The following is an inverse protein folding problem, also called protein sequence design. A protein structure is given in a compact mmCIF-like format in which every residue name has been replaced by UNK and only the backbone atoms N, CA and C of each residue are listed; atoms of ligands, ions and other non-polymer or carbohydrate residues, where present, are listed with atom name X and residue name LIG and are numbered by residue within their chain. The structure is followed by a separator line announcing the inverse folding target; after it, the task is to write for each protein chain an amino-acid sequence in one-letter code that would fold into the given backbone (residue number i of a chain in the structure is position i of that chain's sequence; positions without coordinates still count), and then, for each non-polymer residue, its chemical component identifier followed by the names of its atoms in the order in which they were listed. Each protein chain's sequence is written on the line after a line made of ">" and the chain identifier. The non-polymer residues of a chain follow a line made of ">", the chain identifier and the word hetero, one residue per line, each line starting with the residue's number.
data_IF_363624896616
#
_entry.id   IF_363624896616
#
_cell.length_a   1.000
_cell.length_b   1.000
_cell.length_c   1.000
_cell.angle_alpha   90.00
_cell.angle_beta   90.00
_cell.angle_gamma   90.00
#
_symmetry.space_group_name_H-M   'P 1'
#
loop_
_entity.id
_entity.type
_entity.pdbx_description
1 polymer ?
#
# COMPACT_ATOMS: atom_id res chain seq x y z
N UNK A 1 -9.57 -8.11 14.44
CA UNK A 1 -11.05 -7.62 14.53
C UNK A 1 -10.92 -6.08 13.90
N UNK A 2 -11.71 -5.86 12.90
CA UNK A 2 -11.89 -4.71 12.52
C UNK A 2 -12.52 -3.79 13.36
N UNK A 3 -11.72 -2.47 14.27
CA UNK A 3 -13.13 -1.68 14.48
C UNK A 3 -13.39 -0.57 13.76
N UNK A 4 -14.78 -0.81 13.53
CA UNK A 4 -15.49 0.09 13.24
C UNK A 4 -16.25 1.45 13.41
N UNK A 5 -14.95 2.42 13.54
CA UNK A 5 -15.47 3.19 13.87
C UNK A 5 -16.90 4.11 13.46
N UNK A 6 -17.97 4.20 14.29
CA UNK A 6 -19.36 4.86 13.60
C UNK A 6 -18.28 6.26 13.27
N UNK A 7 -18.52 6.54 11.80
CA UNK A 7 -17.88 7.46 10.93
C UNK A 7 -19.22 8.77 10.76
N UNK A 8 -18.72 9.95 11.29
CA UNK A 8 -19.12 11.25 10.85
C UNK A 8 -19.05 11.01 9.30
N UNK A 9 -19.92 11.16 8.62
CA UNK A 9 -20.47 10.00 7.15
C UNK A 9 -20.39 11.60 6.19
N UNK A 10 -19.50 12.70 6.36
CA UNK A 10 -18.68 13.85 5.87
C UNK A 10 -17.55 12.98 4.97
N UNK A 11 -18.45 12.67 3.76
CA UNK A 11 -17.61 12.14 2.60
C UNK A 11 -16.35 13.40 2.31
N UNK A 12 -14.84 13.36 1.98
CA UNK A 12 -14.62 14.57 2.03
C UNK A 12 -14.83 15.52 0.67
N UNK A 13 -14.85 16.95 0.76
CA UNK A 13 -15.37 17.24 -0.52
C UNK A 13 -14.72 17.18 -1.75
N UNK A 14 -13.39 16.39 -1.94
CA UNK A 14 -12.95 15.47 -2.91
C UNK A 14 -13.50 14.53 -3.53
N UNK A 15 -14.09 13.86 -2.80
CA UNK A 15 -14.79 12.32 -3.10
C UNK A 15 -15.68 13.04 -4.33
N UNK A 16 -16.48 13.72 -4.29
CA UNK A 16 -17.37 14.26 -5.38
C UNK A 16 -16.34 14.67 -6.73
N UNK A 17 -15.33 15.20 -6.78
CA UNK A 17 -15.07 15.80 -7.90
C UNK A 17 -14.28 14.48 -8.31
N UNK A 18 -13.48 13.67 -7.79
CA UNK A 18 -13.19 11.75 -8.07
C UNK A 18 -14.30 11.12 -8.70
N UNK A 19 -15.39 10.99 -8.33
CA UNK A 19 -16.53 10.70 -9.06
C UNK A 19 -17.14 11.28 -10.54
N UNK A 20 -16.60 12.18 -10.17
CA UNK A 20 -17.47 13.14 -11.68
C UNK A 20 -15.82 13.37 -12.71
N UNK A 21 -15.07 13.08 -12.49
CA UNK A 21 -13.84 12.93 -13.23
C UNK A 21 -13.75 11.27 -13.81
N UNK A 22 -13.58 10.24 -13.03
CA UNK A 22 -13.81 9.80 -13.39
C UNK A 22 -14.53 8.85 -14.97
N UNK A 23 -16.16 9.59 -14.35
CA UNK A 23 -17.56 9.45 -14.74
C UNK A 23 -17.25 9.94 -16.06
N UNK A 24 -16.45 10.93 -16.33
CA UNK A 24 -15.67 11.99 -17.54
C UNK A 24 -15.31 11.41 -18.31
N UNK A 25 -13.91 10.69 -17.55
CA UNK A 25 -13.15 9.71 -18.42
C UNK A 25 -13.64 8.88 -19.49
N UNK A 26 -14.63 8.02 -18.11
CA UNK A 26 -15.02 6.44 -18.74
C UNK A 26 -16.24 6.72 -19.79
N UNK A 27 -16.77 8.19 -20.10
CA UNK A 27 -18.05 8.37 -21.21
C UNK A 27 -17.04 8.76 -22.56
N UNK A 28 -15.84 9.54 -21.92
CA UNK A 28 -14.98 10.04 -22.84
C UNK A 28 -14.49 8.62 -23.68
N UNK A 29 -14.18 8.05 -22.80
CA UNK A 29 -13.43 6.21 -23.68
C UNK A 29 -14.42 5.40 -23.91
N UNK A 30 -15.74 5.31 -23.87
CA UNK A 30 -16.75 4.46 -24.21
C UNK A 30 -17.60 5.49 -25.50
N UNK A 31 -17.46 6.85 -25.48
CA UNK A 31 -17.72 7.28 -26.77
C UNK A 31 -16.33 7.62 -28.24
N UNK A 32 -15.04 7.07 -27.16
CA UNK A 32 -14.03 7.00 -27.97
C UNK A 32 -14.21 5.66 -28.60
N UNK A 33 -14.17 4.82 -28.19
CA UNK A 33 -14.54 3.24 -28.50
C UNK A 33 -15.41 3.04 -29.48
N UNK A 34 -16.50 3.94 -29.24
CA UNK A 34 -17.77 3.47 -30.26
C UNK A 34 -17.41 4.62 -31.82
N UNK A 35 -16.72 5.69 -31.60
CA UNK A 35 -16.59 6.40 -32.96
C UNK A 35 -15.31 5.41 -33.36
N UNK A 36 -14.12 4.87 -32.78
CA UNK A 36 -13.14 4.18 -33.49
C UNK A 36 -14.37 2.99 -33.93
N UNK A 37 -15.07 2.00 -33.43
CA UNK A 37 -15.90 1.18 -34.11
C UNK A 37 -16.30 1.24 -35.03
N UNK A 38 -16.86 2.48 -35.57
CA UNK A 38 -17.97 3.14 -36.82
C UNK A 38 -16.83 3.43 -37.68
N UNK A 39 -15.74 3.81 -36.96
CA UNK A 39 -14.73 4.22 -38.04
C UNK A 39 -14.08 2.85 -38.56
N UNK A 40 -13.73 1.93 -38.02
CA UNK A 40 -13.57 0.74 -38.30
C UNK A 40 -14.20 -0.27 -38.99
N UNK A 41 -15.88 -0.34 -38.81
CA UNK A 41 -17.02 -0.78 -39.24
C UNK A 41 -17.00 -0.48 -40.43
N UNK A 42 -17.12 1.24 -40.78
CA UNK A 42 -17.34 1.83 -42.26
C UNK A 42 -15.69 1.52 -43.25
N UNK A 43 -14.85 1.20 -42.34
CA UNK A 43 -13.89 0.95 -43.16
C UNK A 43 -13.66 -0.68 -44.20
N UNK A 44 -13.92 -2.03 -43.29
CA UNK A 44 -14.07 -2.73 -43.48
C UNK A 44 -15.34 -3.01 -44.41
N UNK A 45 -16.58 -2.20 -44.05
CA UNK A 45 -17.36 -2.37 -44.85
C UNK A 45 -17.82 -2.04 -46.22
N UNK A 46 -16.98 -0.76 -46.16
CA UNK A 46 -16.46 0.37 -47.47
C UNK A 46 -16.79 -0.80 -48.87
N UNK A 47 -16.30 -1.73 -49.15
CA UNK A 47 -16.26 -2.40 -49.90
C UNK A 47 -17.65 -3.02 -50.57
N UNK A 48 -18.15 -3.53 -49.65
CA UNK A 48 -19.28 -4.28 -49.21
C UNK A 48 -20.82 -3.04 -49.85
N UNK A 49 -20.51 -1.60 -49.11
CA UNK A 49 -21.71 -0.28 -49.52
C UNK A 49 -20.95 -0.56 -51.00
N UNK A 50 -20.01 -0.62 -51.48
CA UNK A 50 -19.47 0.01 -53.03
C UNK A 50 -20.36 -1.25 -54.00
N UNK A 51 -19.61 -2.20 -53.48
CA UNK A 51 -20.37 -3.42 -54.39
C UNK A 51 -21.99 -3.38 -54.52
N UNK A 52 -22.65 -3.30 -53.22
CA UNK A 52 -24.19 -3.13 -53.30
C UNK A 52 -24.67 -1.84 -54.12
N UNK A 53 -23.91 -0.51 -53.65
CA UNK A 53 -24.16 0.00 -54.63
C UNK A 53 -24.19 0.20 -56.13
N UNK A 54 -23.05 -0.53 -56.44
CA UNK A 54 -22.70 -1.00 -57.91
C UNK A 54 -23.97 -1.70 -58.87
N UNK A 55 -24.29 -2.65 -58.17
CA UNK A 55 -25.36 -3.89 -58.17
C UNK A 55 -26.85 -3.32 -58.25
N UNK A 56 -26.78 -2.58 -57.37
CA UNK A 56 -28.15 -1.54 -57.74
C UNK A 56 -28.10 -0.22 -58.77
N UNK A 57 -26.98 0.47 -58.76
CA UNK A 57 -26.97 0.93 -60.38
C UNK A 57 -26.79 0.49 -61.60
N UNK A 58 -26.59 -0.81 -61.68
CA UNK A 58 -26.94 -1.52 -62.78
C UNK A 58 -28.29 -2.30 -62.73
N UNK A 59 -29.57 -1.79 -61.74
CA UNK A 59 -30.59 -2.08 -61.80
C UNK A 59 -31.35 -3.36 -62.08
N UNK A 60 -30.14 -4.15 -61.66
CA UNK A 60 -30.54 -5.68 -61.25
C UNK A 60 -30.59 -6.32 -63.20
N UNK A 61 -30.25 -5.88 -64.17
CA UNK A 61 -29.80 -6.50 -65.33
C UNK A 61 -28.84 -6.75 -65.60
N UNK A 62 -28.57 -8.39 -65.42
CA UNK A 62 -27.74 -9.58 -65.93
C UNK A 62 -27.51 -9.49 -66.95
N UNK A 63 -26.19 -9.55 -67.59
CA UNK A 63 -25.10 -9.83 -66.61
C UNK A 63 -24.63 -8.27 -66.71
N UNK A 64 -23.93 -8.51 -65.17
CA UNK A 64 -23.04 -7.14 -64.95
C UNK A 64 -21.91 -7.13 -65.60
N UNK A 65 -21.54 -5.58 -65.73
CA UNK A 65 -20.25 -5.31 -66.43
C UNK A 65 -19.01 -5.59 -65.57
N UNK A 66 -18.25 -5.85 -66.26
CA UNK A 66 -17.05 -5.90 -64.79
C UNK A 66 -16.21 -4.91 -64.15
N UNK A 67 -16.07 -5.07 -62.88
CA UNK A 67 -15.96 -3.69 -61.95
C UNK A 67 -14.92 -3.79 -62.06
N UNK A 68 -14.22 -2.61 -62.88
CA UNK A 68 -12.61 -1.62 -62.95
C UNK A 68 -12.71 -0.82 -62.43
N UNK A 69 -12.51 -1.25 -61.39
CA UNK A 69 -12.17 -0.34 -59.61
C UNK A 69 -11.11 -0.15 -59.66
N UNK A 70 -10.08 0.78 -60.00
CA UNK A 70 -8.43 0.76 -60.04
C UNK A 70 -8.39 1.95 -58.90
N UNK A 71 -7.71 1.19 -57.83
CA UNK A 71 -7.50 2.15 -57.31
C UNK A 71 -6.25 1.86 -56.16
N UNK A 72 -4.78 2.76 -56.51
CA UNK A 72 -3.77 2.30 -56.24
C UNK A 72 -3.57 2.34 -55.01
N UNK A 73 -3.60 0.91 -54.45
CA UNK A 73 -3.25 1.20 -52.52
C UNK A 73 -1.43 2.01 -52.21
N UNK A 74 -2.35 2.44 -51.45
CA UNK A 74 -1.61 3.26 -50.53
C UNK A 74 -0.64 2.81 -49.51
N UNK A 75 0.39 2.58 -48.95
CA UNK A 75 1.41 1.89 -48.24
C UNK A 75 0.91 1.16 -47.25
N UNK A 76 0.08 2.06 -46.36
CA UNK A 76 -0.41 1.68 -44.98
C UNK A 76 -1.74 0.72 -45.12
N UNK A 77 -2.06 0.92 -46.60
CA UNK A 77 -3.31 -0.45 -46.86
C UNK A 77 -2.70 -1.73 -46.47
N UNK A 78 -1.43 -1.75 -47.11
CA UNK A 78 -1.09 -3.78 -47.45
C UNK A 78 -1.02 -4.41 -46.24
N UNK A 79 -0.63 -4.10 -45.15
CA UNK A 79 -0.66 -4.59 -43.93
C UNK A 79 -2.55 -5.21 -43.48
N UNK A 80 -3.54 -4.30 -44.00
CA UNK A 80 -4.80 -4.64 -43.58
C UNK A 80 -5.04 -5.35 -44.92
N UNK A 81 -4.77 -5.23 -45.80
CA UNK A 81 -5.45 -6.06 -47.04
C UNK A 81 -4.73 -7.58 -47.07
N UNK A 82 -4.01 -7.89 -46.80
CA UNK A 82 -3.15 -9.14 -46.57
C UNK A 82 -3.95 -10.05 -45.75
N UNK A 83 -4.42 -9.89 -44.62
CA UNK A 83 -5.67 -10.04 -43.72
C UNK A 83 -6.88 -10.61 -44.18
N UNK A 84 -7.21 -11.91 -44.04
CA UNK A 84 -8.51 -12.35 -43.86
C UNK A 84 -9.83 -12.01 -43.82
N UNK A 85 -10.76 -11.58 -44.05
CA UNK A 85 -12.08 -10.98 -43.77
C UNK A 85 -12.14 -11.49 -42.18
N UNK A 86 -11.87 -12.48 -41.67
CA UNK A 86 -12.17 -13.42 -40.08
C UNK A 86 -11.37 -12.23 -39.44
N UNK A 87 -9.94 -12.39 -39.73
CA UNK A 87 -9.03 -11.34 -38.77
C UNK A 87 -9.42 -9.68 -38.92
N UNK A 88 -9.90 -9.40 -39.53
CA UNK A 88 -10.44 -8.26 -39.86
C UNK A 88 -11.27 -7.76 -38.96
N UNK A 89 -12.69 -8.56 -39.25
CA UNK A 89 -13.84 -9.10 -37.52
C UNK A 89 -13.05 -9.48 -36.91
N UNK A 90 -12.36 -9.94 -36.44
CA UNK A 90 -11.51 -10.68 -35.04
C UNK A 90 -11.09 -9.57 -34.14
N UNK A 91 -9.88 -8.67 -35.00
CA UNK A 91 -9.25 -7.80 -34.33
C UNK A 91 -10.38 -6.68 -34.61
N UNK A 92 -11.49 -5.98 -35.24
CA UNK A 92 -12.85 -5.41 -34.47
C UNK A 92 -12.75 -5.90 -33.05
N UNK A 93 -13.50 -6.82 -33.21
CA UNK A 93 -14.49 -7.03 -32.01
C UNK A 93 -13.05 -7.08 -30.73
N UNK A 94 -12.21 -7.33 -31.00
CA UNK A 94 -11.32 -7.54 -29.98
C UNK A 94 -10.75 -6.00 -29.56
N UNK A 95 -10.48 -5.49 -29.95
CA UNK A 95 -10.38 -3.87 -30.46
C UNK A 95 -11.79 -2.94 -29.52
N UNK A 96 -12.93 -3.19 -29.93
CA UNK A 96 -13.76 -2.84 -29.12
C UNK A 96 -14.16 -2.80 -27.91
N UNK A 97 -13.51 -4.45 -27.16
CA UNK A 97 -13.80 -4.83 -26.27
C UNK A 97 -12.93 -4.69 -25.21
N UNK A 98 -11.57 -4.89 -25.59
CA UNK A 98 -10.30 -4.84 -25.08
C UNK A 98 -9.69 -4.07 -24.35
N UNK A 99 -10.13 -3.08 -25.84
CA UNK A 99 -8.84 -1.50 -25.19
C UNK A 99 -9.80 -0.84 -23.90
N UNK A 100 -11.18 -0.67 -24.09
CA UNK A 100 -12.06 -0.53 -23.05
C UNK A 100 -12.13 -1.38 -21.71
N UNK A 101 -11.93 -2.26 -21.85
CA UNK A 101 -11.31 -3.39 -20.48
C UNK A 101 -10.43 -3.11 -19.69
N UNK A 102 -9.09 -2.96 -20.82
CA UNK A 102 -7.70 -2.78 -20.12
C UNK A 102 -7.77 -0.83 -19.56
N UNK A 103 -8.21 -0.51 -20.17
CA UNK A 103 -8.42 1.02 -19.50
C UNK A 103 -8.94 1.31 -18.47
N UNK A 104 -10.75 0.47 -18.40
CA UNK A 104 -11.36 0.58 -17.49
C UNK A 104 -10.33 0.35 -16.12
N UNK A 105 -9.83 -1.14 -16.50
CA UNK A 105 -8.53 -2.01 -15.14
C UNK A 105 -8.04 -1.02 -14.76
N UNK A 106 -7.01 -0.57 -15.87
CA UNK A 106 -6.00 0.14 -15.66
C UNK A 106 -6.27 1.80 -14.49
N UNK A 107 -7.76 2.32 -15.04
CA UNK A 107 -8.37 3.20 -14.62
C UNK A 107 -8.66 3.07 -12.61
N UNK A 108 -9.57 1.73 -12.74
CA UNK A 108 -9.82 1.05 -11.60
C UNK A 108 -8.84 0.50 -10.52
N UNK A 109 -7.23 0.22 -11.43
CA UNK A 109 -6.28 0.01 -10.49
C UNK A 109 -5.50 1.17 -9.74
N UNK A 110 -5.79 2.62 -10.55
CA UNK A 110 -4.86 3.62 -10.84
C UNK A 110 -5.96 4.52 -9.53
N UNK A 111 -7.48 4.92 -9.27
CA UNK A 111 -8.18 5.14 -8.82
C UNK A 111 -8.06 4.53 -7.24
N UNK A 112 -8.53 3.40 -7.41
CA UNK A 112 -8.00 2.07 -6.27
C UNK A 112 -6.90 2.64 -5.14
N UNK A 113 -5.75 2.47 -5.92
CA UNK A 113 -4.41 2.67 -5.08
C UNK A 113 -3.98 4.15 -5.00
N UNK A 114 -4.77 5.09 -5.60
CA UNK A 114 -4.40 6.31 -5.02
C UNK A 114 -5.43 6.34 -3.66
N UNK A 115 -6.55 6.05 -3.71
CA UNK A 115 -7.80 6.36 -2.57
C UNK A 115 -6.96 4.86 -1.33
N UNK A 116 -6.68 4.03 -1.79
CA UNK A 116 -5.94 3.23 -0.76
C UNK A 116 -4.87 3.74 -0.06
N UNK A 117 -3.98 4.53 -0.71
CA UNK A 117 -2.72 5.59 -0.19
C UNK A 117 -3.08 6.61 0.69
N UNK A 118 -4.62 7.11 0.13
CA UNK A 118 -4.96 8.22 1.36
C UNK A 118 -5.14 7.60 2.30
N UNK A 119 -6.19 6.61 2.10
CA UNK A 119 -6.94 6.16 3.19
C UNK A 119 -5.84 5.52 3.97
N UNK A 120 -4.97 4.82 3.88
CA UNK A 120 -3.90 4.19 4.74
C UNK A 120 -3.09 5.43 5.46
N UNK A 121 -2.41 6.41 4.52
CA UNK A 121 -2.24 7.33 5.16
C UNK A 121 -2.62 8.29 6.41
N UNK A 122 -4.17 8.28 6.42
CA UNK A 122 -4.74 9.02 7.38
C UNK A 122 -4.93 7.93 8.17
N UNK A 123 -5.59 6.22 8.31
CA UNK A 123 -5.63 5.30 9.26
C UNK A 123 -4.16 5.49 10.04
N UNK A 124 -2.58 5.11 9.34
CA UNK A 124 -1.72 5.96 9.74
C UNK A 124 -1.31 6.84 10.93
N UNK A 125 -1.89 7.53 10.38
CA UNK A 125 -1.57 8.96 11.23
C UNK A 125 -2.49 8.86 12.63
N UNK A 126 -3.71 8.34 12.25
CA UNK A 126 -4.99 8.06 13.36
C UNK A 126 -4.08 7.01 14.37
N UNK A 127 -3.45 5.76 14.03
CA UNK A 127 -2.97 4.91 14.66
C UNK A 127 -1.63 5.14 15.18
N UNK A 128 -0.76 6.05 14.49
CA UNK A 128 0.55 6.59 15.39
C UNK A 128 0.14 7.94 16.42
N UNK A 129 -0.89 8.27 16.15
CA UNK A 129 -1.72 9.22 17.25
C UNK A 129 -2.45 8.77 18.15
N UNK A 130 -3.17 7.52 18.26
CA UNK A 130 -3.19 6.70 19.45
C UNK A 130 -1.97 5.68 19.95
N UNK A 131 -1.22 5.26 19.18
CA UNK A 131 0.16 5.00 19.85
C UNK A 131 1.21 5.78 20.27
N UNK A 132 1.42 7.09 20.44
CA UNK A 132 1.71 8.07 21.05
C UNK A 132 0.69 8.25 22.02
N UNK A 133 -0.46 8.40 22.36
CA UNK A 133 -1.09 8.55 23.74
C UNK A 133 -0.86 7.09 24.25
N UNK A 134 -0.62 6.14 23.86
CA UNK A 134 -1.01 5.25 24.81
C UNK A 134 0.77 4.76 25.42
N UNK A 135 1.73 5.25 24.32
CA UNK A 135 3.43 5.54 24.74
C UNK A 135 3.67 6.40 26.10
N UNK A 136 2.39 7.41 26.00
CA UNK A 136 2.87 8.54 26.84
C UNK A 136 2.14 8.02 28.02
N UNK A 137 1.04 7.36 28.24
CA UNK A 137 -0.04 6.44 29.65
C UNK A 137 1.09 5.52 30.28
N UNK A 138 2.09 4.79 29.46
CA UNK A 138 2.55 4.06 29.79
C UNK A 138 3.57 4.25 30.29
N UNK A 139 4.59 5.00 29.73
CA UNK A 139 5.55 5.95 30.60
C UNK A 139 4.99 6.79 31.90
N UNK A 140 4.02 7.78 31.75
CA UNK A 140 3.20 8.01 33.21
C UNK A 140 3.43 6.48 34.06
N UNK A 141 2.70 5.49 33.72
CA UNK A 141 2.30 4.35 34.58
C UNK A 141 3.75 3.98 35.03
N UNK A 142 4.63 3.61 34.23
CA UNK A 142 6.38 3.37 35.18
C UNK A 142 6.84 4.69 35.79
N UNK A 143 6.68 5.54 35.32
CA UNK A 143 6.84 6.67 36.79
C UNK A 143 5.71 6.63 37.73
N UNK A 144 4.77 6.95 37.97
CA UNK A 144 3.96 6.18 39.08
C UNK A 144 4.40 4.63 39.60
N UNK A 145 5.22 4.29 39.16
CA UNK A 145 5.43 3.08 39.47
C UNK A 145 6.47 3.22 40.16
N UNK A 146 7.69 3.93 39.96
CA UNK A 146 9.01 4.40 40.60
C UNK A 146 8.39 5.44 41.47
N UNK A 147 7.70 6.15 41.33
CA UNK A 147 7.05 7.07 42.42
C UNK A 147 7.10 6.38 43.79
N UNK A 148 5.59 5.20 43.48
CA UNK A 148 5.30 4.35 44.57
C UNK A 148 6.64 3.50 45.22
N UNK A 149 7.57 2.75 44.39
CA UNK A 149 8.26 2.20 44.94
C UNK A 149 9.87 3.47 45.37
N UNK A 150 10.18 4.97 45.47
CA UNK A 150 10.70 5.19 46.08
C UNK A 150 10.08 6.05 47.04
N UNK A 151 9.02 6.27 47.46
CA UNK A 151 8.11 6.30 48.34
C UNK A 151 7.86 5.53 49.76
N UNK A 152 8.32 4.15 49.01
CA UNK A 152 8.04 2.74 50.47
C UNK A 152 9.28 2.98 51.35
N UNK A 153 8.94 3.48 52.49
CA UNK A 153 9.89 3.66 53.58
C UNK A 153 10.91 2.06 54.18
N UNK A 154 10.70 1.18 53.74
CA UNK A 154 11.19 -0.12 53.54
C UNK A 154 12.57 0.38 53.05
N UNK A 155 12.58 1.06 51.86
CA UNK A 155 13.79 1.41 50.86
C UNK A 155 14.53 2.20 51.15
N UNK A 156 13.77 3.60 52.06
CA UNK A 156 14.63 4.29 52.39
C UNK A 156 15.13 3.84 53.83
N UNK A 157 14.86 3.21 54.31
CA UNK A 157 15.67 2.62 55.54
C UNK A 157 16.53 2.23 55.01
N UNK A 158 16.47 1.07 53.96
CA UNK A 158 17.80 0.35 53.67
C UNK A 158 19.11 1.28 52.98
N UNK A 159 18.85 2.81 52.71
CA UNK A 159 19.73 3.52 52.67
C UNK A 159 20.48 4.43 53.67
N UNK A 160 19.82 4.35 54.99
CA UNK A 160 20.15 5.04 55.95
C UNK A 160 20.59 4.10 57.35
N UNK A 161 20.57 2.94 57.04
CA UNK A 161 20.92 2.11 58.22
C UNK A 161 22.84 1.68 57.56
N UNK A 162 23.38 2.72 58.20
CA UNK A 162 24.65 2.80 58.59
C UNK A 162 24.98 1.68 59.49
N UNK A 163 25.45 0.45 58.79
CA UNK A 163 26.45 -0.28 58.97
C UNK A 163 26.13 -1.44 59.84
N UNK A 164 26.67 -2.75 59.64
CA UNK A 164 26.49 -3.70 60.29
C UNK A 164 24.87 -4.55 60.34
N UNK A 165 24.01 -4.23 60.29
CA UNK A 165 22.92 -4.68 60.76
C UNK A 165 21.82 -5.75 59.55
N UNK A 166 22.55 -6.53 58.71
CA UNK A 166 22.06 -7.06 57.32
C UNK A 166 20.77 -7.97 58.18
N UNK A 167 21.21 -8.45 59.12
CA UNK A 167 20.34 -9.14 59.91
C UNK A 167 18.94 -8.50 60.32
N UNK A 168 19.00 -7.67 61.25
CA UNK A 168 17.58 -6.63 60.94
C UNK A 168 16.11 -6.25 60.22
N UNK A 169 17.52 -5.84 58.95
CA UNK A 169 16.44 -6.02 57.96
C UNK A 169 15.92 -7.22 57.06
N UNK A 170 16.92 -8.14 57.20
CA UNK A 170 16.71 -9.72 56.80
C UNK A 170 15.72 -10.04 58.02
N UNK A 171 15.86 -10.07 59.36
CA UNK A 171 14.88 -10.48 60.35
C UNK A 171 13.20 -10.07 59.89
N UNK A 172 13.42 -8.57 59.40
CA UNK A 172 12.38 -8.28 58.93
C UNK A 172 11.43 -9.03 57.25
N UNK A 173 12.04 -9.39 56.89
CA UNK A 173 11.98 -9.70 55.64
C UNK A 173 12.32 -11.75 55.83
N UNK A 174 12.70 -12.34 56.94
CA UNK A 174 12.96 -14.39 57.27
C UNK A 174 11.45 -14.12 57.17
N UNK A 175 10.46 -13.71 57.47
CA UNK A 175 8.81 -13.80 57.43
C UNK A 175 8.24 -14.82 56.41
N UNK A 176 8.89 -14.42 54.93
CA UNK A 176 9.18 -14.92 53.91
C UNK A 176 10.23 -14.63 52.66
N UNK A 177 11.31 -15.57 52.78
CA UNK A 177 12.18 -15.48 51.71
C UNK A 177 11.26 -16.02 50.49
N UNK A 178 9.90 -15.05 49.96
CA UNK A 178 9.70 -14.46 48.69
C UNK A 178 10.11 -12.99 48.56
N UNK A 179 10.25 -12.28 47.21
CA UNK A 179 10.64 -11.19 46.85
C UNK A 179 9.75 -10.51 47.40
N UNK A 180 10.08 -9.07 48.20
CA UNK A 180 9.51 -8.70 49.06
C UNK A 180 8.35 -7.51 48.22
N UNK A 181 8.63 -7.48 46.52
CA UNK A 181 8.23 -7.15 45.87
C UNK A 181 7.48 -8.49 45.04
N UNK A 182 5.83 -7.78 44.47
CA UNK A 182 5.13 -8.71 43.43
C UNK A 182 6.18 -8.77 42.08
N UNK A 183 6.69 -9.42 41.47
CA UNK A 183 7.27 -9.44 40.38
C UNK A 183 6.57 -8.49 39.58
N UNK A 184 7.02 -7.81 38.90
CA UNK A 184 6.11 -6.91 37.99
C UNK A 184 6.21 -7.42 36.88
N UNK A 185 5.32 -7.57 35.91
CA UNK A 185 5.55 -8.19 34.77
C UNK A 185 6.39 -7.25 33.61
N UNK A 186 6.43 -6.01 34.25
CA UNK A 186 7.29 -4.67 33.30
C UNK A 186 8.50 -4.41 33.62
N UNK A 187 9.29 -4.58 34.79
CA UNK A 187 10.82 -4.35 34.96
C UNK A 187 11.24 -5.58 35.47
N UNK A 188 12.21 -5.82 34.91
CA UNK A 188 13.58 -6.94 34.65
C UNK A 188 14.15 -6.92 36.47
N UNK A 189 14.21 -5.70 36.77
CA UNK A 189 15.43 -5.85 38.16
C UNK A 189 14.94 -4.20 38.51
N UNK A 190 15.24 -4.03 39.80
CA UNK A 190 15.84 -2.63 40.41
C UNK A 190 17.03 -2.55 41.07
N UNK A 191 17.83 -1.05 41.42
CA UNK A 191 19.16 -1.45 42.26
C UNK A 191 18.84 -0.45 42.58
N UNK A 192 19.17 -0.12 44.29
CA UNK A 192 19.26 1.51 45.16
C UNK A 192 20.52 1.59 45.38
N UNK A 193 20.80 2.88 45.05
CA UNK A 193 22.22 3.67 45.10
C UNK A 193 22.03 4.50 46.31
N UNK A 194 23.34 4.72 46.77
CA UNK A 194 23.90 6.01 48.10
C UNK A 194 23.94 7.13 47.12
N UNK A 195 24.33 7.90 47.80
CA UNK A 195 24.12 9.56 47.18
C UNK A 195 25.91 9.21 46.33
N UNK A 196 26.51 8.60 46.67
CA UNK A 196 28.31 7.91 45.78
C UNK A 196 27.94 7.27 44.64
N UNK A 197 26.69 6.89 44.26
CA UNK A 197 26.38 6.10 43.26
C UNK A 197 26.88 4.37 43.94
N UNK A 198 26.72 4.33 44.68
CA UNK A 198 27.55 2.68 44.96
C UNK A 198 26.08 1.91 45.60
N UNK A 199 25.58 0.39 44.75
CA UNK A 199 24.66 0.09 44.84
C UNK A 199 24.24 -0.53 46.25
N UNK A 200 23.56 -0.24 47.01
CA UNK A 200 23.27 -0.76 48.09
C UNK A 200 22.12 -2.10 48.41
N UNK A 201 21.31 -2.00 47.36
CA UNK A 201 20.34 -3.58 46.71
C UNK A 201 20.26 -3.09 45.87
N UNK A 202 20.01 -4.58 44.92
CA UNK A 202 19.57 -5.34 43.51
C UNK A 202 19.36 -6.35 44.21
N UNK A 203 17.69 -6.33 43.60
CA UNK A 203 16.71 -7.47 43.02
C UNK A 203 17.28 -8.72 42.51
N UNK A 204 18.90 -8.60 41.79
CA UNK A 204 19.34 -9.36 41.03
C UNK A 204 21.00 -9.24 41.83
N UNK A 205 21.57 -10.48 41.60
CA UNK A 205 23.28 -9.98 42.02
C UNK A 205 23.11 -9.78 43.28
N UNK A 206 22.56 -9.55 43.98
CA UNK A 206 22.48 -9.18 45.32
C UNK A 206 23.61 -9.37 46.79
N UNK A 207 24.84 -10.62 46.09
CA UNK A 207 25.87 -10.69 46.85
C UNK A 207 26.95 -9.89 45.63
N UNK A 208 26.87 -9.90 44.44
CA UNK A 208 28.07 -9.16 44.01
C UNK A 208 27.64 -7.52 43.19
N UNK A 209 26.78 -6.64 44.35
CA UNK A 209 26.77 -5.12 44.53
C UNK A 209 28.03 -4.16 43.68
N UNK A 210 28.82 -4.89 43.49
CA UNK A 210 30.12 -4.09 42.79
C UNK A 210 30.02 -3.83 41.73
N UNK A 211 29.04 -4.80 41.02
CA UNK A 211 28.68 -4.90 39.38
C UNK A 211 27.88 -3.80 39.12
N UNK A 212 27.23 -2.99 39.83
CA UNK A 212 26.44 -2.05 39.59
C UNK A 212 26.96 -0.35 39.66
N UNK A 213 27.18 0.26 39.32
CA UNK A 213 27.35 1.69 39.46
C UNK A 213 27.21 2.74 38.99
N UNK A 214 26.61 4.17 39.62
CA UNK A 214 25.78 4.89 38.99
C UNK A 214 26.84 5.94 38.85
N UNK A 215 26.68 6.81 37.75
CA UNK A 215 27.64 8.10 37.96
C UNK A 215 26.66 9.43 38.77
N UNK A 216 27.48 9.52 39.77
CA UNK A 216 26.68 10.16 41.21
C UNK A 216 26.24 11.64 40.29
N UNK A 217 25.03 12.06 39.86
CA UNK A 217 24.67 13.32 39.42
C UNK A 217 24.83 14.61 40.60
N UNK A 218 25.51 15.52 39.42
CA UNK A 218 25.63 16.81 40.52
C UNK A 218 24.96 17.34 41.19
N UNK A 219 24.78 17.42 42.63
CA UNK A 219 23.54 18.32 43.39
C UNK A 219 23.50 19.52 42.32
N UNK A 220 21.89 19.55 42.43
CA UNK A 220 21.46 20.64 41.69
C UNK A 220 21.71 20.32 39.91
N UNK A 221 21.86 19.27 39.75
CA UNK A 221 20.71 19.13 38.07
C UNK A 221 19.59 19.65 38.24
N UNK A 222 18.69 20.42 37.64
CA UNK A 222 17.60 20.98 37.34
C UNK A 222 16.91 19.91 37.32
N UNK A 223 16.73 18.89 38.11
CA UNK A 223 15.47 17.75 37.86
C UNK A 223 15.41 16.63 39.02
N UNK A 224 14.63 17.51 40.00
CA UNK A 224 13.91 16.29 41.34
C UNK A 224 12.61 15.42 41.03
N UNK A 225 12.61 15.40 39.02
CA UNK A 225 12.03 14.60 38.73
C UNK A 225 12.54 13.16 38.32
N UNK A 226 12.06 12.25 37.59
CA UNK A 226 12.28 11.10 37.27
C UNK A 226 13.29 11.57 35.70
N UNK A 227 14.11 11.10 35.55
CA UNK A 227 15.00 11.11 34.39
C UNK A 227 15.33 9.37 33.62
N UNK A 228 14.77 9.59 32.74
CA UNK A 228 14.69 8.82 31.57
C UNK A 228 16.14 8.47 31.02
N UNK A 229 16.87 7.77 30.80
CA UNK A 229 17.75 7.24 30.68
C UNK A 229 17.87 6.62 29.21
N UNK A 230 19.06 6.38 28.19
CA UNK A 230 18.90 5.97 26.50
C UNK A 230 19.40 4.63 26.69
N UNK A 231 18.96 4.09 26.06
CA UNK A 231 18.53 2.70 25.62
C UNK A 231 20.06 2.37 25.88
N UNK A 232 20.96 1.67 27.37
CA UNK A 232 21.98 0.93 26.97
C UNK A 232 21.66 -0.25 27.62
N UNK A 233 22.85 -1.08 27.39
CA UNK A 233 23.09 -2.67 27.69
C UNK A 233 22.61 -2.48 28.88
N UNK A 234 22.22 -3.68 29.48
CA UNK A 234 21.99 -4.68 30.78
C UNK A 234 23.40 -5.80 31.23
N UNK A 235 22.82 -5.71 32.51
CA UNK A 235 23.93 -6.53 33.16
C UNK A 235 24.25 -7.92 31.86
N UNK A 236 22.77 -8.13 31.78
CA UNK A 236 22.42 -9.46 30.71
C UNK A 236 23.18 -8.84 28.72
N UNK A 237 23.69 -7.64 29.02
CA UNK A 237 23.88 -6.95 27.66
C UNK A 237 22.67 -6.80 26.41
N UNK A 238 21.62 -7.41 26.92
CA UNK A 238 20.43 -6.67 26.53
C UNK A 238 19.74 -5.38 26.67
N UNK A 239 19.54 -4.76 25.54
CA UNK A 239 19.12 -3.24 25.30
C UNK A 239 17.79 -3.46 26.31
N UNK A 240 18.19 -2.30 26.93
CA UNK A 240 16.68 -2.21 27.87
C UNK A 240 16.87 0.03 28.62
N UNK A 241 15.22 -0.05 28.29
CA UNK A 241 15.59 1.39 29.08
C UNK A 241 14.90 1.51 30.32
N UNK A 242 15.71 2.52 30.82
CA UNK A 242 16.18 2.67 32.34
C UNK A 242 15.47 4.06 32.77
N UNK A 243 15.13 3.96 34.15
CA UNK A 243 14.13 5.35 34.82
C UNK A 243 15.61 5.25 35.82
N UNK A 244 15.79 5.99 36.73
CA UNK A 244 16.39 7.19 37.65
C UNK A 244 15.61 7.56 38.10
N UNK A 245 15.30 7.79 39.67
CA UNK A 245 14.38 8.29 40.62
C UNK A 245 15.47 8.49 41.80
N UNK A 246 15.78 9.81 42.26
CA UNK A 246 15.94 10.58 43.17
C UNK A 246 15.31 10.08 44.55
N UNK A 247 15.53 9.17 45.54
CA UNK A 247 14.89 9.43 47.03
C UNK A 247 15.08 10.01 47.86
N UNK A 248 13.93 10.62 47.65
CA UNK A 248 14.05 12.05 48.98
C UNK A 248 13.47 11.66 50.64
N UNK A 249 13.99 12.45 51.42
CA UNK A 249 13.35 12.30 52.59
C UNK A 249 13.00 13.20 53.07
N UNK A 250 11.86 13.57 53.26
CA UNK A 250 10.91 14.76 54.34
C UNK A 250 10.89 14.87 55.42
N UNK A 251 12.14 15.60 55.74
CA UNK A 251 12.49 15.96 57.43
C UNK A 251 11.77 16.92 57.61
N UNK A 252 11.25 16.97 58.83
CA UNK A 252 10.33 17.37 59.21
C UNK A 252 10.41 19.98 58.93
N UNK A 253 11.51 19.95 58.87
CA UNK A 253 11.76 21.38 58.84
C UNK A 253 12.89 21.87 58.26
N UNK A 254 13.59 21.14 56.97
CA UNK A 254 14.08 21.36 55.88
C UNK A 254 13.83 20.96 54.49
N UNK A 255 14.50 21.60 54.07
CA UNK A 255 14.54 21.15 52.15
C UNK A 255 14.65 19.42 52.41
N UNK A 256 13.89 19.12 51.04
CA UNK A 256 13.79 17.23 50.70
C UNK A 256 15.39 17.33 50.77
N UNK A 257 15.88 16.53 51.71
CA UNK A 257 17.24 15.88 51.25
C UNK A 257 17.48 14.91 50.67
N UNK A 258 18.25 14.34 49.19
CA UNK A 258 18.07 13.02 48.49
C UNK A 258 18.86 12.28 49.54
N UNK A 259 18.67 10.97 49.71
CA UNK A 259 19.24 9.95 49.96
C UNK A 259 20.28 9.44 49.37
N UNK A 260 19.99 9.32 48.23
CA UNK A 260 20.21 8.03 46.70
C UNK A 260 19.49 8.30 45.76
N UNK A 261 19.19 6.94 45.10
CA UNK A 261 18.68 7.33 43.72
C UNK A 261 18.10 5.50 43.66
N UNK A 262 17.05 5.42 43.07
CA UNK A 262 16.47 4.36 42.57
C UNK A 262 16.48 4.43 40.73
N UNK A 263 17.14 3.21 40.28
CA UNK A 263 17.02 2.73 39.19
C UNK A 263 16.64 1.75 38.47
N UNK A 264 15.36 1.71 38.11
CA UNK A 264 14.38 0.64 37.24
C UNK A 264 14.74 0.47 35.86
N UNK A 265 15.03 -1.22 35.54
CA UNK A 265 15.32 -1.61 34.08
C UNK A 265 14.18 -1.86 33.93
N UNK A 266 13.78 -1.71 32.83
CA UNK A 266 12.50 -1.98 31.78
C UNK A 266 12.69 -3.45 31.42
N UNK A 267 11.62 -4.37 31.21
CA UNK A 267 11.83 -5.47 30.18
C UNK A 267 11.55 -5.02 29.02
N UNK A 268 12.61 -5.65 27.99
CA UNK A 268 12.75 -5.14 26.00
C UNK A 268 11.38 -5.48 25.86
N UNK A 269 10.40 -5.94 25.97
CA UNK A 269 9.22 -5.64 25.87
C UNK A 269 8.50 -4.91 26.75
N UNK A 270 8.22 -4.37 27.58
CA UNK A 270 7.89 -3.35 28.34
C UNK A 270 6.69 -2.48 27.74
N UNK A 271 6.69 -2.21 26.15
CA UNK A 271 5.96 -1.70 25.44
C UNK A 271 5.23 -2.46 24.03
N UNK A 272 5.11 -3.44 24.43
CA UNK A 272 5.13 -4.71 23.50
C UNK A 272 3.48 -4.52 23.12
N UNK A 273 2.87 -3.95 24.37
CA UNK A 273 1.11 -3.81 23.74
C UNK A 273 1.00 -2.53 22.62
N UNK A 274 1.68 -1.77 22.73
CA UNK A 274 2.15 -0.89 21.85
C UNK A 274 2.10 -1.23 20.25
N UNK A 275 2.43 -2.22 20.20
CA UNK A 275 3.34 -3.10 18.91
C UNK A 275 2.25 -3.68 18.29
N UNK A 276 1.09 -3.99 19.46
CA UNK A 276 0.12 -5.03 18.90
C UNK A 276 -1.20 -4.32 18.27
N UNK A 277 -0.82 -2.68 18.71
CA UNK A 277 -1.91 -2.31 18.79
C UNK A 277 -2.20 -1.89 16.90
N UNK A 278 -0.87 -1.83 16.41
CA UNK A 278 -0.76 -1.56 14.68
C UNK A 278 -0.25 -2.38 14.01
N UNK A 279 0.57 -3.27 14.46
CA UNK A 279 1.15 -4.69 13.49
C UNK A 279 2.16 -3.25 13.11
N UNK A 280 2.97 -2.36 13.42
CA UNK A 280 3.67 -1.09 12.96
C UNK A 280 5.19 -1.31 14.15
N UNK A 281 6.00 -1.66 13.25
CA UNK A 281 7.44 -1.20 14.08
C UNK A 281 7.37 0.15 14.40
N UNK A 282 7.83 0.75 15.61
CA UNK A 282 8.39 1.75 16.20
C UNK A 282 9.70 2.10 16.62
N UNK A 283 9.71 3.53 16.66
CA UNK A 283 11.24 3.37 17.99
C UNK A 283 10.59 4.91 18.53
N UNK A 284 11.73 4.91 19.63
CA UNK A 284 11.75 6.15 20.41
C UNK A 284 12.89 6.81 20.49
N UNK A 285 12.75 7.68 20.37
CA UNK A 285 14.29 8.82 20.61
C UNK A 285 13.66 10.03 21.40
N UNK A 286 14.45 10.36 22.42
CA UNK A 286 14.28 11.57 23.00
C UNK A 286 14.88 12.84 22.04
N UNK A 287 14.73 14.14 23.18
CA UNK A 287 14.54 15.25 22.44
C UNK A 287 16.46 15.67 21.82
N UNK A 288 17.15 14.80 22.07
CA UNK A 288 18.55 14.89 21.31
C UNK A 288 18.63 13.94 20.34
N UNK A 289 17.78 13.27 20.04
CA UNK A 289 17.90 11.87 19.02
C UNK A 289 18.44 10.65 19.77
N UNK A 290 18.86 10.60 20.74
CA UNK A 290 18.75 9.07 21.23
C UNK A 290 18.01 8.16 21.59
N UNK A 291 18.59 6.82 21.35
CA UNK A 291 17.44 5.85 21.39
C UNK A 291 17.01 5.69 22.53
N UNK A 292 15.47 5.86 23.04
CA UNK A 292 14.96 5.26 24.24
C UNK A 292 14.30 3.62 23.82
N UNK A 293 14.18 3.85 23.04
CA UNK A 293 13.76 2.01 22.94
C UNK A 293 13.13 1.77 21.33
N UNK A 294 13.52 0.64 20.80
CA UNK A 294 13.07 0.11 19.75
C UNK A 294 11.95 -1.38 20.00
N UNK A 295 11.04 -1.16 18.96
CA UNK A 295 10.49 -2.55 18.55
C UNK A 295 11.00 -3.79 17.54
N UNK A 296 10.52 -5.02 18.14
CA UNK A 296 11.10 -6.08 16.96
C UNK A 296 10.47 -5.63 15.85
N UNK A 297 11.52 -5.58 14.46
CA UNK A 297 11.17 -5.05 13.74
C UNK A 297 11.01 -3.91 12.68
N UNK A 298 12.26 -2.99 13.73
CA UNK A 298 11.67 -1.29 13.36
C UNK A 298 13.45 -1.77 12.99
N UNK A 299 13.57 -1.82 11.53
CA UNK A 299 15.06 -1.68 10.48
C UNK A 299 15.18 -0.59 10.18
N UNK A 300 16.43 -0.16 10.29
CA UNK A 300 17.06 0.89 10.75
C UNK A 300 17.55 1.83 9.02
N UNK A 301 18.03 0.52 7.92
CA UNK A 301 18.22 0.58 6.59
C UNK A 301 16.93 0.97 5.52
N UNK A 302 15.88 1.38 6.16
CA UNK A 302 14.74 1.94 5.40
C UNK A 302 14.42 3.05 5.78
N UNK A 303 15.33 4.13 6.28
CA UNK A 303 15.14 5.83 7.40
C UNK A 303 15.77 6.45 6.39
N UNK A 304 16.60 5.95 5.18
CA UNK A 304 17.29 6.83 4.01
C UNK A 304 16.45 7.38 2.91
N UNK A 305 15.28 6.95 2.49
CA UNK A 305 14.47 7.27 1.57
C UNK A 305 13.68 8.15 1.30
N UNK A 306 13.55 9.37 1.70
CA UNK A 306 12.96 10.52 2.13
C UNK A 306 12.96 11.59 0.51
N UNK A 307 13.48 10.30 -0.63
CA UNK A 307 13.85 11.16 -1.96
C UNK A 307 13.55 10.74 -3.21
N UNK A 308 14.12 9.00 -3.52
CA UNK A 308 13.82 8.55 -4.28
C UNK A 308 13.68 7.23 -4.51
N UNK A 309 12.11 7.37 -5.14
CA UNK A 309 11.50 6.26 -6.10
C UNK A 309 12.36 5.61 -6.41
N UNK A 310 13.09 4.33 -6.06
CA UNK A 310 14.15 3.31 -6.95
C UNK A 310 12.58 2.33 -6.91
N UNK A 311 12.82 1.96 -8.53
CA UNK A 311 11.70 1.11 -8.91
C UNK A 311 11.81 -0.47 -8.63
N UNK A 312 13.08 -0.59 -7.95
CA UNK A 312 13.04 -2.27 -7.21
C UNK A 312 12.58 -2.48 -5.83
N UNK A 313 12.24 -1.63 -4.98
CA UNK A 313 11.99 -1.35 -3.45
C UNK A 313 10.36 -2.34 -3.20
N UNK A 314 10.33 -3.53 -3.00
CA UNK A 314 9.51 -4.40 -2.49
C UNK A 314 8.82 -4.30 -1.22
N UNK A 315 9.09 -3.29 -0.37
CA UNK A 315 8.61 -2.78 0.74
C UNK A 315 8.60 -1.60 1.07
N UNK A 316 7.20 -0.54 -0.12
CA UNK A 316 7.07 0.42 0.53
C UNK A 316 6.25 0.75 1.49
N UNK A 317 7.19 1.28 2.37
CA UNK A 317 7.26 1.44 4.32
C UNK A 317 6.22 2.55 4.47
N UNK A 318 5.78 3.47 4.90
CA UNK A 318 5.23 4.62 5.22
C UNK A 318 5.64 4.92 6.86
N UNK A 319 6.80 5.85 6.92
CA UNK A 319 7.36 6.38 8.64
C UNK A 319 6.62 7.52 8.46
N UNK A 320 5.58 7.43 9.78
CA UNK A 320 5.15 9.07 10.35
C UNK A 320 6.18 9.00 12.10
N UNK A 321 6.60 10.34 11.87
CA UNK A 321 7.40 10.76 13.44
C UNK A 321 6.40 11.57 14.13
N UNK A 322 5.84 11.42 15.14
CA UNK A 322 5.21 12.08 15.85
C UNK A 322 5.78 12.56 17.38
N UNK A 323 6.02 13.85 17.71
CA UNK A 323 6.22 14.40 19.27
C UNK A 323 5.61 13.81 20.25
N UNK A 324 5.94 13.07 21.09
CA UNK A 324 5.41 13.28 22.71
C UNK A 324 5.56 14.43 23.58
N UNK A 325 4.61 15.25 23.75
CA UNK A 325 5.30 16.39 24.28
C UNK A 325 5.30 16.27 25.96
N UNK A 326 4.85 15.08 26.64
CA UNK A 326 5.24 15.24 28.22
C UNK A 326 6.41 15.19 28.39
N UNK A 327 7.15 14.32 27.62
CA UNK A 327 8.74 13.83 27.63
C UNK A 327 9.60 14.47 26.70
N UNK A 328 9.11 14.97 26.17
CA UNK A 328 10.04 15.89 24.66
C UNK A 328 10.44 14.86 24.01
N UNK A 329 10.05 13.46 23.76
CA UNK A 329 10.65 12.06 23.09
C UNK A 329 10.06 12.18 21.70
N UNK A 330 10.53 12.02 20.46
CA UNK A 330 10.25 11.41 19.13
C UNK A 330 9.89 9.88 18.94
N UNK A 331 8.65 9.64 18.99
CA UNK A 331 8.68 8.29 17.94
C UNK A 331 8.28 8.38 16.88
N UNK A 332 8.58 7.68 15.77
CA UNK A 332 8.51 6.97 14.54
C UNK A 332 7.90 5.79 14.63
N UNK A 333 6.94 5.73 13.72
CA UNK A 333 6.18 4.46 13.79
C UNK A 333 6.35 3.97 12.43
N UNK A 334 6.88 2.94 11.82
CA UNK A 334 6.49 2.24 10.46
C UNK A 334 6.01 1.05 10.48
N UNK A 335 5.15 1.40 9.20
CA UNK A 335 4.07 0.53 8.43
C UNK A 335 4.12 -0.19 7.45
N UNK A 336 4.40 -1.20 7.35
CA UNK A 336 4.71 -2.26 6.25
C UNK A 336 3.58 -2.03 5.32
N UNK A 337 3.42 -1.96 3.96
CA UNK A 337 2.54 -1.81 3.06
C UNK A 337 2.05 -3.47 2.23
N UNK A 338 2.83 -4.14 2.74
CA UNK A 338 2.78 -5.22 2.20
C UNK A 338 1.23 -5.89 1.78
N UNK A 339 0.54 -6.07 2.32
CA UNK A 339 -0.73 -6.44 2.80
C UNK A 339 -1.60 -5.66 1.55
N UNK A 340 -1.30 -4.68 0.81
CA UNK A 340 -2.25 -4.75 -0.34
C UNK A 340 -1.49 -4.54 -1.30
N UNK A 341 -0.09 -5.26 -1.12
CA UNK A 341 0.53 -5.81 -2.85
C UNK A 341 -0.35 -6.97 -3.14
N UNK A 342 -0.46 -7.84 -1.94
CA UNK A 342 -1.30 -8.83 -2.73
C UNK A 342 -2.56 -9.34 -3.27
N UNK A 343 -3.41 -8.20 -2.61
CA UNK A 343 -4.85 -7.64 -3.19
C UNK A 343 -4.79 -6.95 -5.10
N UNK A 344 -4.01 -6.65 -4.89
CA UNK A 344 -3.13 -6.50 -6.61
C UNK A 344 -2.89 -7.20 -7.42
N UNK A 345 -2.49 -8.58 -7.33
CA UNK A 345 -2.07 -9.56 -7.53
C UNK A 345 -3.33 -10.30 -7.87
N UNK A 346 -4.35 -10.44 -7.01
CA UNK A 346 -5.90 -11.11 -6.99
C UNK A 346 -6.28 -10.40 -8.21
N UNK A 347 -6.55 -8.99 -8.52
CA UNK A 347 -7.42 -7.91 -9.47
C UNK A 347 -6.67 -8.60 -10.77
N UNK A 348 -5.68 -8.58 -11.10
CA UNK A 348 -4.66 -8.84 -12.36
C UNK A 348 -5.07 -10.07 -13.02
N UNK A 349 -5.55 -11.40 -11.88
CA UNK A 349 -6.15 -12.59 -12.45
C UNK A 349 -7.35 -13.05 -13.04
N UNK A 350 -8.15 -11.71 -12.02
CA UNK A 350 -9.25 -11.63 -12.68
C UNK A 350 -9.68 -10.99 -13.97
N UNK A 351 -9.15 -10.39 -13.69
CA UNK A 351 -8.44 -9.31 -15.47
C UNK A 351 -8.48 -10.74 -16.72
N UNK A 352 -7.18 -10.96 -16.09
CA UNK A 352 -6.56 -11.95 -17.11
C UNK A 352 -7.47 -12.97 -17.67
N UNK A 353 -8.45 -13.35 -16.75
CA UNK A 353 -9.52 -14.42 -16.80
C UNK A 353 -10.37 -13.65 -17.77
N UNK A 354 -10.85 -12.95 -17.55
CA UNK A 354 -12.45 -11.92 -18.40
C UNK A 354 -11.98 -11.89 -19.43
N UNK A 355 -10.43 -11.28 -20.08
CA UNK A 355 -9.71 -10.88 -21.38
C UNK A 355 -9.89 -12.53 -22.24
N UNK A 356 -9.29 -13.01 -21.80
CA UNK A 356 -9.10 -14.61 -22.43
C UNK A 356 -10.86 -14.85 -22.57
N UNK A 357 -11.62 -15.33 -21.96
CA UNK A 357 -13.00 -15.44 -22.40
C UNK A 357 -13.66 -14.49 -23.46
N UNK A 358 -13.09 -13.20 -23.44
CA UNK A 358 -13.55 -12.40 -24.18
C UNK A 358 -12.82 -12.70 -25.32
N UNK A 359 -11.27 -13.05 -25.55
CA UNK A 359 -10.92 -13.49 -26.95
C UNK A 359 -11.69 -14.79 -27.38
N UNK A 360 -11.78 -15.45 -26.22
CA UNK A 360 -12.54 -16.61 -26.83
C UNK A 360 -14.13 -16.24 -27.56
N UNK A 361 -14.39 -15.45 -27.00
CA UNK A 361 -16.46 -15.10 -27.56
C UNK A 361 -15.65 -14.35 -28.85
N UNK A 362 -14.52 -13.53 -29.08
CA UNK A 362 -14.31 -13.24 -30.37
C UNK A 362 -14.22 -14.03 -31.32
N UNK A 363 -13.47 -15.07 -31.53
CA UNK A 363 -13.08 -15.81 -31.99
C UNK A 363 -13.97 -16.65 -32.49
N UNK A 364 -15.24 -17.20 -31.60
CA UNK A 364 -16.60 -17.90 -32.01
C UNK A 364 -17.05 -17.10 -33.00
N UNK A 365 -17.42 -15.89 -32.65
CA UNK A 365 -18.08 -14.80 -33.43
C UNK A 365 -18.05 -14.69 -34.61
N UNK A 366 -16.70 -14.40 -34.80
CA UNK A 366 -16.06 -14.60 -36.01
C UNK A 366 -15.82 -15.29 -36.74
N UNK A 367 -15.82 -16.86 -36.35
CA UNK A 367 -16.25 -18.06 -36.80
C UNK A 367 -17.90 -18.27 -37.55
N UNK A 368 -18.51 -18.02 -36.49
CA UNK A 368 -19.63 -17.89 -37.28
C UNK A 368 -20.12 -16.88 -38.10
N UNK A 369 -19.86 -15.50 -37.81
CA UNK A 369 -20.28 -14.59 -39.01
C UNK A 369 -19.05 -15.06 -40.40
N UNK A 370 -18.33 -15.66 -40.54
CA UNK A 370 -17.58 -15.51 -41.69
C UNK A 370 -18.19 -16.76 -42.54
N UNK A 371 -18.96 -17.78 -42.30
CA UNK A 371 -19.75 -18.73 -42.59
C UNK A 371 -20.31 -18.79 -43.40
N UNK A 372 -21.34 -17.79 -43.20
CA UNK A 372 -22.32 -17.47 -44.05
C UNK A 372 -21.94 -16.38 -45.31
N UNK A 373 -21.00 -15.81 -45.32
CA UNK A 373 -20.15 -14.89 -46.33
C UNK A 373 -19.58 -15.87 -46.94
N UNK A 374 -18.76 -17.04 -46.45
CA UNK A 374 -18.03 -18.12 -47.91
C UNK A 374 -18.99 -18.84 -47.92
N UNK A 375 -20.57 -19.13 -47.43
CA UNK A 375 -21.54 -19.85 -48.27
C UNK A 375 -21.97 -18.59 -49.51
N UNK A 376 -22.09 -17.29 -49.02
CA UNK A 376 -22.57 -16.62 -50.22
C UNK A 376 -21.94 -16.50 -51.27
N UNK A 377 -20.43 -16.23 -51.56
CA UNK A 377 -19.01 -16.53 -52.06
C UNK A 377 -19.23 -17.48 -53.14
N UNK A 378 -19.36 -18.55 -52.60
CA UNK A 378 -19.67 -20.29 -52.63
C UNK A 378 -20.67 -20.22 -53.44
N UNK A 379 -21.75 -20.01 -53.69
CA UNK A 379 -23.37 -20.00 -54.31
C UNK A 379 -22.62 -18.74 -55.59
N UNK A 380 -21.95 -17.58 -55.45
CA UNK A 380 -21.86 -16.93 -56.35
C UNK A 380 -20.66 -17.39 -57.50
N UNK A 381 -20.17 -18.15 -56.99
CA UNK A 381 -19.20 -18.97 -57.26
C UNK A 381 -19.57 -20.15 -58.73
N UNK A 382 -20.66 -20.52 -57.76
CA UNK A 382 -21.63 -21.94 -59.06
C UNK A 382 -22.43 -21.17 -59.58
N UNK A 383 -23.27 -19.78 -59.39
CA UNK A 383 -23.87 -19.15 -60.37
C UNK A 383 -23.08 -18.76 -61.49
N UNK A 384 -21.68 -18.27 -61.39
CA UNK A 384 -20.79 -17.81 -62.58
C UNK A 384 -20.24 -19.12 -63.11
N UNK A 385 -19.92 -20.14 -62.88
CA UNK A 385 -19.85 -21.23 -63.52
C UNK A 385 -20.90 -21.99 -64.30
N UNK A 386 -22.09 -21.41 -64.13
CA UNK A 386 -22.86 -21.64 -64.95
C UNK A 386 -23.31 -20.65 -66.42
N UNK A 387 -21.97 -20.61 -67.05
CA UNK A 387 -22.31 -19.54 -68.02
C UNK A 387 -24.13 -19.26 -68.85
N UNK A 388 -24.31 -18.07 -69.00
CA UNK A 388 -25.01 -17.79 -70.02
C UNK A 388 -24.63 -17.78 -71.23
N UNK A 389 -25.15 -18.63 -71.63
CA UNK A 389 -24.85 -18.43 -73.62
C UNK A 389 -24.70 -17.11 -73.85
N UNK A 390 -23.46 -16.84 -74.75
CA UNK A 390 -23.29 -15.23 -75.42
C UNK A 390 -24.36 -15.14 -76.50
N UNK A 391 -25.55 -14.96 -76.16
CA UNK A 391 -26.22 -14.18 -77.73
C UNK A 391 -25.51 -13.73 -78.70
N UNK A 392 -25.54 -14.56 -79.88
CA UNK A 392 -24.60 -14.43 -81.21
C UNK A 392 -24.93 -12.80 -81.66
N UNK A 393 -23.52 -12.02 -81.46
CA UNK A 393 -23.30 -10.45 -81.62
C UNK A 393 -24.14 -10.70 -83.43
N UNK A 394 -25.44 -10.26 -83.29
CA UNK A 394 -26.00 -9.71 -84.68
C UNK A 394 -24.89 -8.83 -85.43
N UNK A 395 -24.02 -9.07 -86.48
CA UNK A 395 -23.33 -8.20 -87.38
C UNK A 395 -24.31 -7.28 -88.19
N UNK A 396 -24.33 -6.44 -88.00
CA UNK A 396 -25.16 -5.23 -88.73
C UNK A 396 -24.43 -5.01 -90.18
N UNK A 397 -24.82 -5.54 -91.05
CA UNK A 397 -24.90 -5.69 -92.35
C UNK A 397 -25.06 -4.37 -92.92
N UNK A 398 -23.88 -3.72 -93.13
CA UNK A 398 -23.67 -1.86 -93.64
C UNK A 398 -24.29 -2.46 -94.94
N UNK A 399 -25.47 -1.94 -95.69
CA UNK A 399 -25.99 -1.95 -96.64
C UNK A 399 -25.33 -0.84 -97.32
N UNK A 400 -24.57 -1.16 -98.53
CA UNK A 400 -23.69 0.16 -98.72
C UNK A 400 -25.47 0.51 -100.02
N UNK A 401 -25.61 1.55 -101.07
CA UNK A 401 -25.82 2.01 -102.06
C UNK A 401 -25.43 3.18 -102.70
N UNK A 402 -25.18 3.70 -103.89
CA UNK A 402 -24.20 4.06 -104.27
C UNK A 402 -24.00 5.30 -104.72
N UNK A 403 -23.19 6.08 -104.70
CA UNK A 403 -22.73 7.66 -105.58
C UNK A 403 -23.55 7.55 -107.51
N UNK A 404 -23.80 8.03 -107.92
CA UNK A 404 -24.29 8.71 -109.36
C UNK A 404 -25.04 9.55 -109.39
N UNK A 405 -24.97 10.84 -109.46
CA UNK A 405 -24.53 11.44 -110.63
C UNK A 405 -25.32 12.43 -111.48
N UNK A 406 -25.84 13.81 -111.32
CA UNK A 406 -25.85 14.58 -112.28
C UNK A 406 -26.82 14.47 -113.29
N UNK A 407 -27.81 15.14 -113.69
CA UNK A 407 -27.88 16.10 -114.60
C UNK A 407 -28.50 18.00 -114.18
#
# INVERSE_FOLDING_TARGET
>A
MLVWTEGKSGWPDGFGRTIATVVAVLVLLLSGSAALSIMLANRILSPLHRLTRFIRSQGGTLPLGAYTGSASPKPAHRLLTAASIRTKLALLFLATVLVPLLVTVGLYAAVQNHFAKQEWARTAEALTEQMGWTLARQAEAFEGAAHALAANNMLSAYLTMQGGGLQAASAAATGGAGTIYPESEEFSYFILYDMNGSARYATIFSNNLSLFYLEPQPEGAEGRGITWVPVTPDIYNHPAGQLIKPIERSVRDAREATLGYLQLVLKPDAFQAIERLGGAAFRMEDGQGNLMYQSQGFEEGDLLSGSASSPADRGASLALTKTIPAFGWQMTAKFAFDAWHDRSGELLWVVASVALLCMLLALTLSHWLVRPLGHLQNAMERAGEHHFPAAPRRRHRRRGRPAGTAL
#
